data_IF_894111148642
#
_entry.id   IF_894111148642
#
_cell.length_a   1.000
_cell.length_b   1.000
_cell.length_c   1.000
_cell.angle_alpha   90.00
_cell.angle_beta   90.00
_cell.angle_gamma   90.00
#
_symmetry.space_group_name_H-M   'P 1'
#
loop_
_entity.id
_entity.type
_entity.pdbx_description
1 polymer ?
#
# COMPACT_ATOMS: atom_id res chain seq x y z
N UNK A 1 4.22 -4.63 -0.82
CA UNK A 1 2.62 -3.93 -0.92
C UNK A 1 2.16 -3.00 -0.51
N UNK A 2 1.23 -2.35 -0.62
CA UNK A 2 1.55 -0.85 -0.85
C UNK A 2 0.43 -0.13 0.51
N UNK A 3 -0.25 1.16 0.96
CA UNK A 3 -0.47 1.16 1.98
C UNK A 3 -1.13 2.85 1.23
N UNK A 4 -2.42 3.08 2.06
CA UNK A 4 -2.90 4.59 1.87
C UNK A 4 -2.48 5.29 3.07
N UNK A 5 -2.05 6.36 2.79
CA UNK A 5 -1.50 7.15 4.35
C UNK A 5 -2.49 8.03 4.77
N UNK A 6 -2.16 8.78 5.53
CA UNK A 6 -3.30 9.91 6.09
C UNK A 6 -3.34 11.35 4.91
N UNK A 7 -1.99 11.44 4.31
CA UNK A 7 -2.12 12.27 3.39
C UNK A 7 -3.15 12.29 2.01
N UNK A 8 -3.48 10.81 1.90
CA UNK A 8 -4.60 10.32 1.36
C UNK A 8 -5.85 11.11 0.96
N UNK A 9 -6.69 11.44 2.08
CA UNK A 9 -7.42 12.28 2.33
C UNK A 9 -7.39 14.06 2.01
N UNK A 10 -5.90 14.18 2.72
CA UNK A 10 -5.78 15.29 2.01
C UNK A 10 -5.24 16.00 0.75
N UNK A 11 -4.72 15.13 0.09
CA UNK A 11 -4.25 15.06 -1.33
C UNK A 11 -5.65 14.88 -2.18
N UNK A 12 -6.17 13.82 -2.22
CA UNK A 12 -7.00 13.29 -3.11
C UNK A 12 -8.18 14.43 -3.46
N UNK A 13 -8.95 14.61 -4.87
CA UNK A 13 -10.02 15.25 -4.50
C UNK A 13 -10.90 15.13 -3.59
N UNK A 14 -12.17 15.20 -3.19
CA UNK A 14 -13.33 15.01 -2.36
C UNK A 14 -14.04 14.55 -3.61
N UNK A 15 -14.22 14.34 -4.67
CA UNK A 15 -15.11 14.13 -6.13
C UNK A 15 -14.34 14.16 -7.11
N UNK A 16 -13.85 12.55 -7.92
CA UNK A 16 -13.77 12.63 -9.29
C UNK A 16 -14.54 12.16 -10.46
N UNK A 17 -14.69 12.54 -11.68
CA UNK A 17 -15.00 11.85 -12.44
C UNK A 17 -14.42 11.71 -13.79
N UNK A 18 -14.64 10.54 -13.79
CA UNK A 18 -14.16 10.05 -14.97
C UNK A 18 -14.93 9.64 -16.12
N UNK A 19 -14.51 9.69 -17.61
CA UNK A 19 -14.83 9.47 -18.76
C UNK A 19 -14.74 8.72 -20.08
N UNK A 20 -15.12 8.06 -20.33
CA UNK A 20 -15.01 6.82 -21.96
C UNK A 20 -15.49 7.14 -22.75
N UNK A 21 -15.59 6.27 -23.79
CA UNK A 21 -16.28 6.19 -24.88
C UNK A 21 -17.79 5.21 -24.02
N UNK A 22 -17.36 4.40 -23.66
CA UNK A 22 -18.54 3.02 -23.09
C UNK A 22 -18.56 3.07 -21.12
N UNK A 23 -17.91 4.07 -21.24
CA UNK A 23 -18.34 4.07 -19.28
C UNK A 23 -18.10 5.65 -19.03
N UNK A 24 -18.88 6.04 -17.55
CA UNK A 24 -19.11 7.06 -17.01
C UNK A 24 -18.38 6.78 -15.33
N UNK A 25 -17.47 7.71 -14.52
CA UNK A 25 -17.20 6.52 -13.51
C UNK A 25 -17.36 7.84 -12.67
N UNK A 26 -18.51 8.31 -11.35
CA UNK A 26 -18.38 9.34 -10.10
C UNK A 26 -17.29 8.17 -9.23
N UNK A 27 -16.53 9.38 -8.73
CA UNK A 27 -15.92 8.71 -7.45
C UNK A 27 -15.89 9.87 -6.40
N UNK A 28 -16.62 9.38 -4.89
CA UNK A 28 -16.76 10.66 -3.77
C UNK A 28 -15.96 9.60 -3.19
N UNK A 29 -15.09 10.47 -2.03
CA UNK A 29 -13.52 10.26 -1.14
C UNK A 29 -15.07 10.76 0.11
N UNK A 30 -15.65 10.50 1.14
CA UNK A 30 -15.95 10.19 2.54
C UNK A 30 -14.45 10.23 3.35
N UNK A 31 -13.82 11.44 4.31
CA UNK A 31 -13.29 11.07 5.84
C UNK A 31 -14.42 10.55 6.69
N UNK A 32 -13.73 9.61 7.42
CA UNK A 32 -13.89 9.38 8.90
C UNK A 32 -12.84 9.64 9.35
N UNK A 33 -12.92 9.99 11.07
CA UNK A 33 -11.97 10.50 11.84
C UNK A 33 -11.57 9.53 12.57
N UNK A 34 -12.73 8.80 13.24
CA UNK A 34 -12.63 8.21 14.48
C UNK A 34 -12.93 6.49 13.83
N UNK A 35 -12.39 5.06 13.44
CA UNK A 35 -10.66 5.49 13.26
C UNK A 35 -10.55 6.23 11.96
N UNK A 36 -9.28 6.34 11.83
CA UNK A 36 -8.64 7.14 10.27
C UNK A 36 -9.24 6.44 9.22
N UNK A 37 -10.36 6.75 8.66
CA UNK A 37 -10.34 5.79 7.44
C UNK A 37 -10.83 6.99 6.13
N UNK A 38 -10.63 6.39 4.70
CA UNK A 38 -10.93 6.92 3.86
C UNK A 38 -12.39 5.68 3.36
N UNK A 39 -13.62 6.27 2.91
CA UNK A 39 -14.46 5.12 2.27
C UNK A 39 -14.53 6.15 0.46
N UNK A 40 -14.18 5.36 -0.31
CA UNK A 40 -14.88 5.85 -1.64
C UNK A 40 -15.82 4.91 -1.85
N UNK A 41 -17.15 5.83 -2.26
CA UNK A 41 -18.36 5.19 -3.31
C UNK A 41 -18.01 5.54 -4.67
N UNK A 42 -18.32 4.75 -5.93
CA UNK A 42 -17.95 4.81 -6.85
C UNK A 42 -19.49 4.11 -7.35
N UNK A 43 -19.98 5.00 -8.31
CA UNK A 43 -20.81 5.04 -8.77
C UNK A 43 -20.73 4.65 -10.81
N UNK A 44 -20.42 3.76 -11.13
CA UNK A 44 -20.21 3.72 -12.78
C UNK A 44 -21.30 3.36 -13.61
N UNK A 45 -21.58 3.76 -14.77
CA UNK A 45 -22.56 3.77 -15.61
C UNK A 45 -21.96 3.21 -16.90
N UNK A 46 -21.70 1.88 -17.67
CA UNK A 46 -21.30 1.09 -18.16
C UNK A 46 -22.14 1.04 -19.77
N UNK A 47 -21.91 1.56 -20.35
CA UNK A 47 -22.93 0.73 -21.72
C UNK A 47 -23.22 -0.66 -21.84
N UNK A 48 -24.37 -0.82 -22.33
CA UNK A 48 -24.73 -1.96 -22.43
C UNK A 48 -26.13 -1.95 -24.00
N UNK A 49 -25.15 -2.26 -25.19
CA UNK A 49 -26.10 -1.54 -26.25
C UNK A 49 -26.27 -0.54 -26.58
N UNK A 50 -27.66 -0.74 -26.42
CA UNK A 50 -28.29 0.82 -26.27
C UNK A 50 -28.56 1.64 -24.86
N UNK A 51 -28.56 0.67 -23.65
CA UNK A 51 -28.70 0.90 -22.08
C UNK A 51 -27.26 1.40 -21.83
N UNK A 52 -27.21 1.63 -20.21
CA UNK A 52 -26.31 1.38 -19.33
C UNK A 52 -26.55 0.91 -18.06
N UNK A 53 -25.39 0.14 -17.71
CA UNK A 53 -25.76 -0.53 -16.31
C UNK A 53 -24.96 0.11 -15.59
N UNK A 54 -26.36 0.17 -14.14
CA UNK A 54 -24.79 0.99 -13.09
C UNK A 54 -24.68 0.16 -12.27
N UNK A 55 -23.33 0.43 -11.80
CA UNK A 55 -22.33 -0.47 -11.08
C UNK A 55 -22.45 0.52 -9.93
N UNK A 56 -22.37 -0.34 -8.65
CA UNK A 56 -21.94 1.08 -7.35
C UNK A 56 -20.91 0.01 -6.50
N UNK A 57 -20.35 0.70 -6.15
CA UNK A 57 -19.14 -0.17 -5.78
C UNK A 57 -18.31 0.98 -4.29
N UNK A 58 -18.06 -0.03 -3.12
CA UNK A 58 -17.55 0.85 -1.83
C UNK A 58 -15.99 0.44 -1.55
N UNK A 59 -15.33 1.24 -1.53
CA UNK A 59 -14.10 0.57 -0.66
C UNK A 59 -13.96 1.50 0.47
N UNK A 60 -13.46 0.78 1.52
CA UNK A 60 -13.00 1.53 2.91
C UNK A 60 -11.73 0.97 3.00
N UNK A 61 -11.23 1.93 3.25
CA UNK A 61 -9.55 2.08 3.74
C UNK A 61 -9.20 2.87 4.82
N UNK A 62 -8.54 1.85 5.84
CA UNK A 62 -7.76 2.35 6.95
C UNK A 62 -6.48 3.36 6.36
N UNK A 63 -6.32 4.30 6.68
CA UNK A 63 -5.29 5.30 6.68
C UNK A 63 -4.13 5.03 7.86
N UNK A 64 -2.98 4.78 7.05
CA UNK A 64 -2.06 4.18 8.20
C UNK A 64 -0.69 5.15 7.81
N UNK A 65 -0.45 5.03 9.19
CA UNK A 65 0.81 6.13 9.47
C UNK A 65 2.17 5.57 8.93
N UNK A 66 3.05 6.06 7.72
CA UNK A 66 4.21 4.91 7.60
C UNK A 66 5.09 4.51 8.61
N UNK A 67 5.63 5.88 9.05
CA UNK A 67 6.68 5.36 10.17
C UNK A 67 6.19 4.38 11.34
N UNK A 68 4.95 4.82 11.48
CA UNK A 68 3.99 3.79 12.99
C UNK A 68 4.39 2.23 12.00
N UNK A 69 4.05 2.05 10.72
CA UNK A 69 4.29 0.88 10.31
C UNK A 69 5.24 0.56 10.47
N UNK A 70 6.58 1.04 9.52
CA UNK A 70 7.74 1.01 9.61
C UNK A 70 8.48 0.76 10.64
N UNK A 71 8.08 1.36 11.99
CA UNK A 71 8.69 0.66 13.65
C UNK A 71 7.82 -0.46 13.95
N UNK A 72 6.66 -1.24 13.25
CA UNK A 72 6.28 -1.99 13.26
C UNK A 72 6.57 -3.31 12.63
N UNK A 73 7.01 -2.80 11.19
CA UNK A 73 7.82 -4.37 10.63
C UNK A 73 9.07 -4.62 11.41
N UNK A 74 9.82 -3.45 11.31
CA UNK A 74 10.95 -3.17 12.62
C UNK A 74 11.36 -4.25 13.44
N UNK A 75 10.04 -3.87 14.66
CA UNK A 75 10.19 -4.70 15.26
C UNK A 75 9.94 -6.41 15.34
N UNK A 76 9.62 -6.50 14.43
CA UNK A 76 8.89 -7.68 13.89
C UNK A 76 10.04 -8.72 13.33
N UNK A 77 11.10 -7.82 13.08
CA UNK A 77 12.36 -8.72 12.84
C UNK A 77 12.88 -8.49 10.94
N UNK A 78 11.59 -7.86 10.60
CA UNK A 78 12.17 -7.64 8.93
C UNK A 78 12.92 -6.50 8.91
N UNK A 79 13.55 -6.37 7.47
CA UNK A 79 14.13 -5.09 7.04
C UNK A 79 12.99 -4.57 5.89
N UNK A 80 13.02 -3.32 5.20
CA UNK A 80 11.85 -3.32 4.51
C UNK A 80 13.08 -2.00 3.64
N UNK A 81 12.34 -1.80 2.77
CA UNK A 81 12.35 -0.60 1.86
C UNK A 81 10.68 0.40 1.46
N UNK A 82 10.77 1.67 1.37
CA UNK A 82 9.76 2.29 0.75
C UNK A 82 9.70 2.80 -0.30
N UNK A 83 8.91 2.94 -1.14
CA UNK A 83 9.03 3.27 -2.85
C UNK A 83 7.59 4.00 -3.04
N UNK A 84 8.04 5.21 -4.06
CA UNK A 84 6.58 5.56 -4.41
C UNK A 84 6.21 5.44 -6.30
N UNK A 85 6.82 4.34 -6.43
CA UNK A 85 5.95 3.69 -8.03
C UNK A 85 6.11 1.78 -7.89
N UNK A 86 5.69 1.63 -9.06
CA UNK A 86 5.55 0.25 -9.59
C UNK A 86 6.06 0.42 -11.17
N UNK A 87 7.72 0.33 -11.33
CA UNK A 87 8.45 0.69 -12.31
C UNK A 87 8.72 2.35 -12.74
N UNK A 88 8.03 2.04 -14.12
CA UNK A 88 7.93 3.60 -14.64
C UNK A 88 6.43 4.50 -13.85
N UNK A 89 5.49 3.60 -13.19
CA UNK A 89 4.23 4.06 -12.88
C UNK A 89 4.43 4.47 -11.48
N UNK A 90 3.79 5.55 -11.33
CA UNK A 90 3.38 6.59 -10.13
C UNK A 90 2.57 5.93 -8.63
N UNK A 91 2.74 5.64 -7.92
CA UNK A 91 1.74 5.08 -7.26
C UNK A 91 0.61 6.19 -6.81
N UNK A 92 -0.80 6.12 -6.36
CA UNK A 92 -1.42 7.35 -5.91
C UNK A 92 -1.47 7.96 -4.79
N UNK A 93 -1.77 9.32 -5.59
CA UNK A 93 -0.94 10.52 -4.42
C UNK A 93 -1.08 10.03 -2.85
N UNK A 94 -0.78 10.12 -2.10
CA UNK A 94 -1.04 9.56 -0.93
C UNK A 94 -1.12 8.16 -0.37
N UNK A 95 -0.44 7.32 -1.23
CA UNK A 95 -0.31 5.89 -1.31
C UNK A 95 1.44 5.78 -1.39
N UNK A 96 2.00 4.36 -0.50
CA UNK A 96 2.95 4.56 -0.25
C UNK A 96 3.09 2.90 -0.24
N UNK A 97 4.38 2.37 -0.96
CA UNK A 97 4.75 1.33 -1.25
C UNK A 97 5.70 0.83 -0.08
N UNK A 98 5.77 -0.56 0.44
CA UNK A 98 6.61 -1.54 1.30
C UNK A 98 6.80 -2.76 0.54
N UNK A 99 8.48 -3.01 0.35
CA UNK A 99 8.80 -4.48 -0.04
C UNK A 99 9.80 -4.99 1.06
N UNK A 100 8.81 -5.75 2.17
CA UNK A 100 9.47 -6.24 3.00
C UNK A 100 10.42 -7.26 2.81
N UNK A 101 11.48 -8.03 3.70
CA UNK A 101 11.82 -8.72 3.73
C UNK A 101 12.26 -9.55 4.85
N UNK A 102 12.23 -10.89 5.36
CA UNK A 102 12.76 -11.49 6.46
C UNK A 102 14.60 -11.25 6.28
N UNK A 103 15.40 -10.77 7.38
CA UNK A 103 16.32 -11.17 7.48
C UNK A 103 16.98 -12.28 7.48
N UNK A 104 18.08 -12.94 6.30
CA UNK A 104 18.61 -13.75 6.58
C UNK A 104 19.92 -13.87 7.99
N UNK A 105 19.25 -13.46 8.95
CA UNK A 105 20.25 -14.02 10.63
C UNK A 105 20.81 -15.43 10.05
N UNK A 106 22.11 -15.70 10.05
CA UNK A 106 22.65 -17.04 10.03
C UNK A 106 22.10 -17.52 11.01
N UNK A 107 21.15 -18.90 11.01
CA UNK A 107 20.97 -20.08 11.79
C UNK A 107 22.21 -20.51 12.75
N UNK A 108 21.35 -20.73 13.85
CA UNK A 108 22.43 -21.29 15.02
C UNK A 108 23.70 -22.08 14.38
N UNK A 109 23.61 -22.49 13.57
CA UNK A 109 24.14 -24.28 12.94
C UNK A 109 25.83 -23.25 12.00
N UNK A 110 25.67 -22.02 11.93
CA UNK A 110 26.67 -21.41 11.07
C UNK A 110 27.65 -20.39 11.89
N UNK A 111 27.06 -20.45 12.69
CA UNK A 111 27.78 -19.24 13.81
C UNK A 111 29.28 -20.55 14.62
N UNK A 112 28.86 -21.91 14.58
CA UNK A 112 29.62 -22.62 14.98
C UNK A 112 31.01 -22.80 14.07
N UNK A 113 30.60 -22.88 12.67
CA UNK A 113 31.80 -22.89 11.93
C UNK A 113 32.92 -21.76 11.60
N UNK A 114 32.56 -20.64 11.90
CA UNK A 114 33.21 -19.13 12.02
C UNK A 114 34.19 -19.30 13.06
N UNK A 115 34.17 -20.05 14.56
CA UNK A 115 35.16 -20.40 15.41
C UNK A 115 36.08 -21.93 15.56
N UNK A 116 35.41 -22.32 14.90
CA UNK A 116 36.59 -23.48 14.81
C UNK A 116 37.82 -23.31 14.03
N UNK A 117 37.71 -22.13 13.16
CA UNK A 117 39.79 -22.45 12.43
C UNK A 117 40.48 -21.06 12.85
N UNK A 118 40.34 -20.96 14.08
CA UNK A 118 41.00 -20.06 14.92
C UNK A 118 41.83 -20.61 15.70
N UNK A 119 42.06 -21.94 16.02
CA UNK A 119 43.38 -22.97 16.68
C UNK A 119 43.97 -23.90 16.34
N UNK A 120 44.89 -23.43 15.03
CA UNK A 120 46.29 -23.92 14.53
C UNK A 120 47.34 -22.60 13.83
N UNK A 121 48.15 -22.43 14.98
CA UNK A 121 49.92 -22.76 14.41
C UNK A 121 50.77 -22.35 15.92
N UNK A 122 51.81 -22.91 15.42
CA UNK A 122 52.39 -23.45 16.69
C UNK A 122 53.08 -22.73 18.05
#
# INVERSE_FOLDING_TARGET
FDIATPDRIVKAPAKNFFQTQDCTTLVENVRSEIPLRMTREISSFVRDGEYYERVDETHSLRLIDPDTLAHSITTLGFEFEMFECYGPTPLPTGCVGFLAHKRNAPGPDKVNRLRGNQAVLP
#
